data_IF_311998363991
#
_entry.id   IF_311998363991
#
_cell.length_a   1.000
_cell.length_b   1.000
_cell.length_c   1.000
_cell.angle_alpha   90.00
_cell.angle_beta   90.00
_cell.angle_gamma   90.00
#
_symmetry.space_group_name_H-M   'P 1'
#
loop_
_entity.id
_entity.type
_entity.pdbx_description
1 polymer ?
#
# COMPACT_ATOMS: atom_id res chain seq x y z
N UNK A 1 -14.25 3.86 8.04
CA UNK A 1 -13.61 4.75 7.71
C UNK A 1 -12.28 4.34 7.30
N UNK A 2 -11.98 5.54 6.14
CA UNK A 2 -10.77 5.56 5.10
C UNK A 2 -9.80 6.95 5.57
N UNK A 3 -8.41 6.74 6.49
CA UNK A 3 -7.75 7.85 6.46
C UNK A 3 -6.52 8.13 5.34
N UNK A 4 -6.67 8.36 4.50
CA UNK A 4 -5.74 8.47 3.07
C UNK A 4 -6.46 7.86 1.90
N UNK A 5 -7.96 7.89 1.85
CA UNK A 5 -8.53 7.46 0.92
C UNK A 5 -8.41 8.02 -0.05
N UNK A 6 -8.03 9.61 -0.24
CA UNK A 6 -7.72 9.70 -1.96
C UNK A 6 -6.38 9.35 -2.64
N UNK A 7 -5.21 8.30 -1.41
CA UNK A 7 -4.30 7.71 -2.69
C UNK A 7 -5.01 6.21 -3.81
N UNK A 8 -4.08 5.85 -4.23
CA UNK A 8 -4.21 4.73 -4.72
C UNK A 8 -4.67 3.62 -4.23
N UNK A 9 -4.49 2.76 -2.96
CA UNK A 9 -5.27 1.66 -2.43
C UNK A 9 -6.41 2.11 -1.39
N UNK A 10 -6.40 4.06 -1.27
CA UNK A 10 -7.94 4.48 -0.93
C UNK A 10 -8.87 4.06 -1.87
N UNK A 11 -8.59 5.34 -3.00
CA UNK A 11 -9.53 4.89 -4.00
C UNK A 11 -10.19 3.59 -4.23
N UNK A 12 -9.45 2.64 -4.37
CA UNK A 12 -9.54 1.20 -4.92
C UNK A 12 -10.36 0.74 -3.83
N UNK A 13 -9.68 0.67 -2.52
CA UNK A 13 -11.02 0.31 -1.39
C UNK A 13 -11.99 0.96 -1.04
N UNK A 14 -12.70 1.96 -1.44
CA UNK A 14 -13.53 3.12 -1.73
C UNK A 14 -13.83 2.28 -2.68
N UNK A 15 -14.05 1.90 -3.87
CA UNK A 15 -14.96 1.71 -4.77
C UNK A 15 -14.96 0.43 -4.38
N UNK A 16 -14.29 -0.41 -3.75
CA UNK A 16 -15.08 -2.06 -3.31
C UNK A 16 -16.00 -2.25 -2.27
N UNK A 17 -16.00 -1.05 -0.99
CA UNK A 17 -16.58 -1.48 -0.22
C UNK A 17 -18.31 -0.52 -0.53
N UNK A 18 -17.98 0.54 -1.73
CA UNK A 18 -19.22 1.17 -2.09
C UNK A 18 -19.68 -0.29 -2.99
N UNK A 19 -19.41 -0.68 -3.89
CA UNK A 19 -19.91 -1.74 -4.47
C UNK A 19 -20.32 -3.11 -3.84
N UNK A 20 -19.82 -2.87 -2.21
CA UNK A 20 -20.71 -4.19 -1.71
C UNK A 20 -21.72 -3.55 -1.01
N UNK A 21 -21.94 -2.35 -0.49
CA UNK A 21 -23.07 -1.93 -0.28
C UNK A 21 -22.81 -1.01 1.18
N UNK A 22 -21.65 -0.28 1.75
CA UNK A 22 -20.93 -0.09 2.53
C UNK A 22 -20.80 1.00 2.41
N UNK A 23 -21.53 1.83 3.39
CA UNK A 23 -21.28 3.81 3.92
C UNK A 23 -19.65 3.92 3.89
N UNK A 24 -19.27 4.97 3.16
CA UNK A 24 -17.60 5.22 3.33
C UNK A 24 -17.13 6.12 4.10
N UNK A 25 -16.98 6.40 4.74
CA UNK A 25 -16.17 7.76 4.81
C UNK A 25 -14.70 8.12 4.92
N UNK A 26 -14.48 9.02 3.63
CA UNK A 26 -12.75 9.44 3.64
C UNK A 26 -12.32 10.63 4.17
N UNK A 27 -10.88 10.92 4.57
CA UNK A 27 -10.36 11.47 4.91
C UNK A 27 -8.87 11.68 4.06
N UNK A 28 -9.01 12.95 3.27
CA UNK A 28 -8.00 13.39 2.86
C UNK A 28 -7.33 14.44 3.40
N UNK A 29 -5.80 14.16 3.22
CA UNK A 29 -5.06 15.71 3.06
C UNK A 29 -5.26 16.63 1.69
N UNK A 30 -5.54 17.49 1.21
CA UNK A 30 -5.80 18.13 -0.01
C UNK A 30 -7.29 18.49 -0.61
N UNK A 31 -7.05 18.83 -1.82
CA UNK A 31 -8.14 18.86 -2.53
C UNK A 31 -9.22 17.31 -2.53
N UNK A 32 -10.63 17.39 -2.47
CA UNK A 32 -11.91 16.48 -2.47
C UNK A 32 -11.43 15.76 -3.77
N UNK A 33 -11.87 14.90 -3.84
CA UNK A 33 -12.18 13.37 -4.60
C UNK A 33 -12.96 13.84 -5.32
N UNK A 34 -12.82 14.02 -6.69
CA UNK A 34 -13.42 13.88 -7.41
C UNK A 34 -15.12 13.16 -7.41
N UNK A 35 -16.08 14.01 -7.39
CA UNK A 35 -17.24 13.27 -7.32
C UNK A 35 -17.18 12.03 -6.50
N UNK A 36 -18.31 12.18 -5.55
CA UNK A 36 -18.48 11.28 -4.73
C UNK A 36 -19.68 11.09 -4.76
N UNK A 37 -19.91 9.14 -4.95
CA UNK A 37 -21.46 9.01 -4.70
C UNK A 37 -22.14 9.62 -3.70
N UNK A 38 -23.47 9.38 -3.47
CA UNK A 38 -24.00 9.99 -2.07
C UNK A 38 -23.46 9.51 -1.00
N UNK A 39 -22.76 8.30 -1.23
CA UNK A 39 -22.56 7.64 0.32
C UNK A 39 -21.07 7.83 0.76
N UNK A 40 -20.45 8.48 -0.05
CA UNK A 40 -18.97 9.39 0.16
C UNK A 40 -18.94 10.35 1.10
N UNK A 41 -18.82 9.98 2.52
CA UNK A 41 -18.80 11.62 3.42
C UNK A 41 -16.94 12.02 3.49
N UNK A 42 -16.68 13.10 3.27
CA UNK A 42 -15.40 13.39 3.11
C UNK A 42 -15.42 14.24 4.45
N UNK A 43 -14.26 14.15 5.35
CA UNK A 43 -13.78 14.81 6.28
C UNK A 43 -12.55 15.07 6.15
N UNK A 44 -12.05 16.73 6.12
CA UNK A 44 -11.11 17.04 6.01
C UNK A 44 -10.11 17.34 7.48
N UNK A 45 -11.08 18.30 8.25
CA UNK A 45 -10.90 19.10 9.55
C UNK A 45 -10.62 17.92 10.44
N UNK A 46 -10.62 16.78 10.56
CA UNK A 46 -10.76 15.74 11.65
C UNK A 46 -9.68 15.92 12.81
N UNK A 47 -8.84 16.26 12.24
CA UNK A 47 -7.65 16.79 13.13
C UNK A 47 -7.92 18.48 13.96
N UNK A 48 -8.35 18.97 13.44
CA UNK A 48 -8.66 20.34 13.91
C UNK A 48 -9.81 20.04 14.66
N UNK A 49 -10.49 19.05 15.23
CA UNK A 49 -11.95 19.11 16.15
C UNK A 49 -11.25 19.12 17.19
N UNK A 50 -12.02 19.10 18.43
CA UNK A 50 -12.50 19.23 19.59
C UNK A 50 -11.95 17.40 19.53
N UNK A 51 -11.63 16.94 20.78
CA UNK A 51 -11.94 15.54 21.24
C UNK A 51 -13.48 15.22 21.54
N UNK A 52 -14.71 15.85 21.85
CA UNK A 52 -15.95 15.34 21.89
C UNK A 52 -16.14 15.50 19.80
N UNK A 53 -15.86 16.38 19.21
CA UNK A 53 -16.53 16.20 17.93
C UNK A 53 -15.47 15.33 17.00
N UNK A 54 -15.20 14.71 17.54
CA UNK A 54 -13.84 13.24 17.29
C UNK A 54 -14.44 12.29 17.82
N UNK A 55 -14.76 12.26 18.98
CA UNK A 55 -15.80 11.24 19.12
C UNK A 55 -17.24 10.75 18.60
N UNK A 56 -17.67 11.93 18.47
CA UNK A 56 -18.75 12.26 17.64
C UNK A 56 -18.80 11.23 16.25
N UNK A 57 -17.71 11.73 15.78
CA UNK A 57 -17.56 11.53 14.37
C UNK A 57 -16.91 9.73 14.04
N UNK A 58 -16.53 9.28 15.50
CA UNK A 58 -16.21 7.55 15.20
C UNK A 58 -17.16 6.84 16.00
N UNK A 59 -18.15 7.75 16.28
CA UNK A 59 -19.16 6.81 17.12
C UNK A 59 -19.89 5.20 16.19
N UNK A 60 -20.35 5.89 14.98
CA UNK A 60 -20.73 5.03 14.43
C UNK A 60 -20.02 4.46 13.40
N UNK A 61 -18.36 4.03 13.16
CA UNK A 61 -17.86 3.78 12.71
C UNK A 61 -17.15 2.27 13.61
N UNK A 62 -17.53 1.57 12.32
CA UNK A 62 -17.44 -0.08 12.87
C UNK A 62 -15.86 -0.33 12.33
N UNK A 63 -15.04 -0.01 11.20
CA UNK A 63 -13.35 0.00 11.11
C UNK A 63 -13.35 0.75 10.48
N UNK A 64 -11.76 1.37 11.02
CA UNK A 64 -10.64 2.56 10.29
C UNK A 64 -9.85 1.60 9.53
N UNK A 65 -9.47 2.12 8.23
CA UNK A 65 -8.24 1.75 7.56
C UNK A 65 -7.55 3.15 7.61
N UNK A 66 -6.49 2.79 8.27
CA UNK A 66 -5.08 4.15 8.34
C UNK A 66 -4.08 3.24 7.31
N UNK A 67 -4.25 3.97 6.00
CA UNK A 67 -3.50 4.24 4.67
C UNK A 67 -2.57 5.43 4.61
N UNK A 68 -2.99 6.85 5.28
CA UNK A 68 -2.02 7.43 4.86
C UNK A 68 -0.63 7.19 5.02
N UNK A 69 -0.13 7.82 4.54
CA UNK A 69 1.88 8.15 3.35
C UNK A 69 2.06 8.95 3.00
N UNK A 70 2.84 9.97 3.29
CA UNK A 70 3.46 11.05 2.44
C UNK A 70 4.19 11.05 1.56
N UNK A 71 5.27 9.70 2.35
CA UNK A 71 7.01 9.24 1.77
C UNK A 71 6.39 8.49 1.19
N UNK A 72 7.51 7.40 0.54
CA UNK A 72 8.17 5.94 -0.30
C UNK A 72 9.06 5.91 0.31
N UNK A 73 9.57 4.27 -0.15
CA UNK A 73 10.93 4.41 -0.01
C UNK A 73 12.25 4.54 -0.63
N UNK A 74 11.51 5.44 -1.29
CA UNK A 74 12.78 6.43 -2.24
C UNK A 74 12.60 7.75 -1.96
N UNK A 75 11.77 8.01 -1.36
CA UNK A 75 11.35 9.76 -0.79
C UNK A 75 12.25 9.55 0.55
N UNK A 76 13.47 10.38 -0.11
CA UNK A 76 14.24 11.02 1.07
C UNK A 76 15.24 10.17 2.21
N UNK A 77 16.19 9.39 2.06
CA UNK A 77 16.90 8.64 2.51
C UNK A 77 17.26 9.19 4.32
N UNK A 78 17.68 10.25 3.96
CA UNK A 78 18.18 11.29 5.22
C UNK A 78 17.40 12.24 5.94
N UNK A 79 15.99 12.93 5.75
CA UNK A 79 15.27 13.17 6.04
C UNK A 79 14.16 13.12 7.15
N UNK A 80 15.17 12.51 8.22
CA UNK A 80 13.94 12.19 9.71
C UNK A 80 13.05 12.60 10.05
N UNK A 81 13.10 14.59 10.22
CA UNK A 81 12.41 15.56 10.65
C UNK A 81 10.89 15.97 9.84
N UNK A 82 11.26 15.48 8.73
CA UNK A 82 9.97 15.81 7.71
C UNK A 82 9.05 14.23 7.61
N UNK A 83 9.73 13.27 7.58
CA UNK A 83 9.09 11.73 8.50
C UNK A 83 8.40 12.08 9.34
N UNK A 84 8.80 12.80 10.56
CA UNK A 84 8.19 13.15 11.52
C UNK A 84 7.08 13.67 11.79
N UNK A 85 7.27 14.93 10.79
CA UNK A 85 6.18 15.68 10.71
C UNK A 85 5.18 16.01 10.02
N UNK A 86 5.57 15.11 9.24
CA UNK A 86 4.39 15.03 8.03
C UNK A 86 3.41 13.55 8.25
N UNK A 87 4.18 12.38 8.60
CA UNK A 87 3.46 11.33 9.15
C UNK A 87 3.62 10.68 10.17
N UNK A 88 4.52 10.79 11.63
CA UNK A 88 4.44 10.23 12.52
C UNK A 88 3.33 11.20 13.48
N UNK A 89 3.59 12.80 13.43
CA UNK A 89 2.81 13.71 14.36
C UNK A 89 1.13 13.48 13.99
N UNK A 90 0.79 13.14 12.57
CA UNK A 90 -0.36 12.89 12.46
C UNK A 90 -0.87 11.63 12.64
N UNK A 91 -0.16 10.85 12.60
CA UNK A 91 -0.15 9.53 12.64
C UNK A 91 -0.76 8.78 14.65
N UNK A 92 0.41 9.76 15.55
CA UNK A 92 -0.17 10.06 17.10
C UNK A 92 -0.94 10.52 17.28
N UNK A 93 -1.68 11.97 16.73
CA UNK A 93 -2.88 12.47 17.14
C UNK A 93 -4.02 11.76 16.45
N UNK A 94 -4.37 11.02 15.29
CA UNK A 94 -4.98 10.00 14.45
C UNK A 94 -5.16 8.92 16.39
N UNK A 95 -4.15 8.59 16.20
CA UNK A 95 -4.09 6.92 17.44
C UNK A 95 -4.73 7.45 18.63
N UNK A 96 -4.58 8.93 18.90
CA UNK A 96 -4.82 9.51 20.41
C UNK A 96 -6.44 9.14 20.55
N UNK A 97 -7.07 9.49 19.33
CA UNK A 97 -8.27 9.99 19.01
C UNK A 97 -9.22 8.12 19.12
N UNK A 98 -8.37 6.95 17.76
CA UNK A 98 -8.85 6.18 18.40
C UNK A 98 -9.40 5.49 19.46
N UNK A 99 -8.12 5.01 19.98
CA UNK A 99 -7.86 4.35 20.69
C UNK A 99 -9.17 4.93 22.38
N UNK A 100 -9.34 6.24 22.24
CA UNK A 100 -10.91 6.37 22.94
C UNK A 100 -11.78 5.52 22.79
N UNK A 101 -12.04 4.95 21.30
CA UNK A 101 -13.00 4.52 21.02
C UNK A 101 -13.10 2.80 21.40
N UNK A 102 -14.26 2.36 22.51
CA UNK A 102 -14.25 1.25 23.08
C UNK A 102 -14.48 -0.48 21.58
N UNK A 103 -14.93 0.10 20.78
CA UNK A 103 -15.69 -1.18 20.01
C UNK A 103 -15.14 -0.99 18.49
N UNK A 104 -14.07 0.12 18.27
CA UNK A 104 -13.36 0.58 16.95
C UNK A 104 -12.61 -0.31 16.68
N UNK A 105 -12.17 -1.18 15.32
CA UNK A 105 -11.59 -1.86 14.92
C UNK A 105 -10.55 -0.77 14.19
N UNK A 106 -9.08 -1.05 13.99
CA UNK A 106 -8.19 -0.57 13.28
C UNK A 106 -7.30 -1.44 12.27
N UNK A 107 -7.37 -1.61 11.29
CA UNK A 107 -6.52 -1.67 10.20
C UNK A 107 -5.43 -0.74 9.87
N UNK A 108 -4.44 -0.82 10.12
CA UNK A 108 -3.31 0.06 10.18
C UNK A 108 -2.09 -0.61 8.43
N UNK A 109 -1.61 0.02 7.32
CA UNK A 109 -1.19 -0.02 6.36
C UNK A 109 0.34 -0.01 6.56
N UNK A 110 0.88 -1.27 6.93
CA UNK A 110 2.41 -1.00 7.03
C UNK A 110 3.76 -1.02 5.81
N UNK A 111 4.61 -1.44 5.75
CA UNK A 111 5.18 -2.30 4.72
C UNK A 111 5.93 -3.14 4.66
N UNK A 112 5.39 -4.58 3.73
CA UNK A 112 6.75 -5.45 3.94
C UNK A 112 7.74 -5.46 3.07
N UNK A 113 7.49 -4.48 1.96
CA UNK A 113 8.49 -4.10 1.10
C UNK A 113 9.54 -3.41 1.81
N UNK A 114 9.62 -2.93 2.72
CA UNK A 114 10.49 -1.80 3.28
C UNK A 114 10.99 -1.97 4.78
N UNK A 115 10.46 -2.77 5.55
CA UNK A 115 10.98 -2.33 6.93
C UNK A 115 11.75 -4.04 7.39
N UNK A 116 11.87 -5.26 6.68
CA UNK A 116 12.55 -6.44 6.74
C UNK A 116 14.21 -6.44 6.80
N UNK A 117 14.47 -6.93 7.69
CA UNK A 117 16.40 -7.10 7.59
C UNK A 117 16.39 -7.96 5.92
N UNK A 118 17.33 -7.63 5.47
CA UNK A 118 17.74 -7.59 3.82
C UNK A 118 18.37 -9.13 4.08
N UNK A 119 18.92 -9.18 5.16
CA UNK A 119 19.46 -10.92 5.51
C UNK A 119 18.78 -11.77 6.04
N UNK A 120 17.16 -11.16 6.37
CA UNK A 120 16.46 -12.61 6.97
C UNK A 120 16.32 -13.73 5.66
N UNK A 121 15.97 -14.95 6.15
CA UNK A 121 15.89 -16.14 5.20
C UNK A 121 14.35 -15.50 4.64
N UNK A 122 14.09 -16.14 3.24
CA UNK A 122 13.17 -15.92 2.44
C UNK A 122 12.40 -16.94 2.17
N UNK A 123 10.97 -17.06 1.94
CA UNK A 123 10.43 -16.03 2.12
C UNK A 123 10.41 -15.27 3.47
N UNK A 124 9.63 -13.94 4.18
CA UNK A 124 9.93 -13.64 5.39
C UNK A 124 9.11 -13.38 6.05
N UNK A 125 8.62 -14.52 7.15
CA UNK A 125 7.79 -14.28 7.84
C UNK A 125 7.44 -13.09 8.79
N UNK A 126 6.08 -12.89 9.62
CA UNK A 126 6.23 -11.71 10.41
C UNK A 126 7.05 -11.50 11.83
N UNK A 127 7.53 -12.93 11.82
CA UNK A 127 8.20 -12.71 13.07
C UNK A 127 9.71 -12.36 12.84
N UNK A 128 10.22 -11.93 11.57
CA UNK A 128 11.56 -11.85 11.14
C UNK A 128 12.17 -10.63 11.58
N UNK A 129 13.18 -10.38 11.35
CA UNK A 129 14.18 -9.39 12.12
C UNK A 129 13.65 -8.12 11.09
N UNK A 130 13.31 -6.86 11.44
CA UNK A 130 13.08 -5.55 11.08
C UNK A 130 14.14 -4.92 11.39
N UNK A 131 14.57 -4.05 9.88
CA UNK A 131 15.95 -3.24 9.71
C UNK A 131 15.56 -2.31 9.10
N UNK A 132 14.89 -0.89 9.61
CA UNK A 132 15.12 0.48 8.70
C UNK A 132 15.91 0.41 7.41
N UNK A 133 15.80 0.82 6.36
CA UNK A 133 16.75 1.40 5.14
C UNK A 133 16.44 2.44 4.59
N UNK A 134 15.61 3.08 5.39
CA UNK A 134 15.21 4.40 5.23
C UNK A 134 14.25 5.21 6.29
N UNK A 135 14.20 6.66 5.75
CA UNK A 135 12.93 7.00 7.42
C UNK A 135 11.55 6.84 7.35
N UNK A 136 11.28 6.57 5.44
CA UNK A 136 9.87 5.97 5.44
C UNK A 136 9.76 4.40 6.08
N UNK A 137 10.77 3.53 5.87
CA UNK A 137 10.60 2.57 7.07
C UNK A 137 10.51 2.27 8.12
N UNK A 138 11.58 3.73 8.77
CA UNK A 138 11.67 3.77 10.29
C UNK A 138 10.48 4.10 10.87
N UNK A 139 9.90 5.11 9.94
CA UNK A 139 8.47 5.66 10.40
C UNK A 139 7.34 4.65 10.39
N UNK A 140 7.28 3.84 9.47
CA UNK A 140 6.33 2.61 9.80
C UNK A 140 6.56 1.58 10.50
N UNK A 141 7.85 0.60 11.00
CA UNK A 141 8.40 0.63 12.13
C UNK A 141 7.99 1.15 13.65
N UNK A 142 8.01 2.64 13.40
CA UNK A 142 7.73 3.08 15.01
C UNK A 142 6.28 3.22 15.22
N UNK A 143 5.40 3.43 14.02
CA UNK A 143 3.82 3.50 13.92
C UNK A 143 3.62 1.85 14.43
N UNK A 144 4.14 1.19 14.21
CA UNK A 144 3.54 -0.37 14.34
C UNK A 144 3.72 -0.89 15.90
N UNK A 145 5.23 -0.16 16.43
CA UNK A 145 5.57 0.24 18.00
C UNK A 145 4.90 0.53 18.83
N UNK A 146 4.12 1.80 18.12
CA UNK A 146 2.77 2.34 19.25
C UNK A 146 1.76 1.80 18.78
N UNK A 147 1.04 1.28 17.83
CA UNK A 147 0.07 0.55 18.06
C UNK A 147 0.12 -0.98 18.56
N UNK A 148 0.91 -1.37 18.81
CA UNK A 148 0.83 -2.61 19.25
C UNK A 148 1.02 -2.39 20.88
N UNK A 149 1.48 -1.15 21.25
CA UNK A 149 1.25 -0.89 22.68
C UNK A 149 0.41 -0.25 23.07
N UNK A 150 -0.70 0.48 22.18
CA UNK A 150 -1.53 1.26 22.34
C UNK A 150 -3.36 0.37 22.56
N UNK A 151 -2.84 -1.00 21.30
CA UNK A 151 -3.67 -1.93 21.62
C UNK A 151 -3.31 -3.28 22.24
N UNK A 152 -2.44 -3.05 23.06
CA UNK A 152 -1.93 -4.24 24.14
C UNK A 152 -2.90 -5.18 25.03
N UNK A 153 -4.12 -4.35 25.48
CA UNK A 153 -5.33 -5.39 26.24
C UNK A 153 -6.39 -5.40 25.08
N UNK A 154 -6.55 -4.92 23.89
CA UNK A 154 -7.27 -5.71 22.97
C UNK A 154 -6.57 -5.78 21.86
N UNK A 155 -5.86 -6.58 21.62
CA UNK A 155 -4.89 -7.01 20.14
C UNK A 155 -5.98 -7.53 19.48
N UNK A 156 -7.40 -8.15 19.62
CA UNK A 156 -8.43 -8.17 18.52
C UNK A 156 -8.87 -7.15 17.42
N UNK A 157 -8.72 -5.80 18.46
CA UNK A 157 -9.64 -4.82 17.65
C UNK A 157 -7.78 -4.00 16.73
N UNK A 158 -7.21 -4.51 16.34
CA UNK A 158 -6.14 -4.61 15.75
C UNK A 158 -5.35 -5.20 14.51
N UNK A 159 -5.20 -4.76 13.05
CA UNK A 159 -4.39 -5.48 12.13
C UNK A 159 -3.20 -4.55 12.05
N UNK A 160 -2.07 -5.47 11.67
CA UNK A 160 -1.05 -4.72 10.98
C UNK A 160 -1.12 -5.01 9.46
N UNK A 161 -1.33 -4.56 8.75
CA UNK A 161 -1.13 -5.45 7.13
C UNK A 161 0.26 -5.04 6.91
N UNK A 162 1.27 -5.86 6.38
CA UNK A 162 2.69 -5.71 5.49
C UNK A 162 2.61 -6.24 4.20
N UNK A 163 1.40 -5.14 3.12
CA UNK A 163 1.44 -5.20 1.94
C UNK A 163 3.25 -6.18 1.15
N UNK A 164 3.27 -6.58 0.72
CA UNK A 164 4.37 -6.29 -1.03
C UNK A 164 4.05 -5.24 -1.51
N UNK A 165 4.84 -5.05 -2.64
CA UNK A 165 4.73 -3.99 -3.68
C UNK A 165 3.45 -3.96 -4.86
N UNK A 166 2.14 -3.27 -4.04
CA UNK A 166 0.94 -3.18 -4.50
C UNK A 166 0.68 -2.36 -5.73
N UNK A 167 0.10 -2.84 -6.89
CA UNK A 167 0.00 -2.34 -8.25
C UNK A 167 -1.14 -2.60 -8.98
N UNK A 168 -1.25 -1.79 -9.66
CA UNK A 168 -2.72 -1.66 -10.52
C UNK A 168 -2.88 -1.23 -11.28
N UNK A 169 -4.00 -0.58 -12.22
CA UNK A 169 -5.19 0.28 -12.18
C UNK A 169 -5.48 1.72 -11.17
N UNK A 170 -5.45 2.76 -11.46
CA UNK A 170 -5.55 3.65 -10.80
C UNK A 170 -3.98 3.90 -10.02
N UNK A 171 -2.95 3.34 -9.97
CA UNK A 171 -1.70 4.03 -9.95
C UNK A 171 -1.18 4.93 -10.21
N UNK A 172 -1.01 5.98 -9.55
CA UNK A 172 -0.53 7.34 -10.22
C UNK A 172 0.97 6.44 -10.66
N UNK A 173 1.61 7.80 -11.83
CA UNK A 173 2.83 7.38 -11.86
C UNK A 173 3.81 8.35 -11.18
N UNK A 174 5.13 7.84 -11.03
CA UNK A 174 5.71 8.48 -10.36
C UNK A 174 7.62 8.53 -10.62
N UNK A 175 8.17 9.37 -10.72
CA UNK A 175 9.69 8.56 -11.79
C UNK A 175 10.08 7.52 -10.72
N UNK A 176 9.90 7.61 -9.64
CA UNK A 176 10.72 6.89 -8.09
C UNK A 176 10.26 5.76 -7.50
N UNK A 177 9.01 5.72 -8.37
CA UNK A 177 7.93 4.72 -7.51
C UNK A 177 6.92 4.07 -8.49
N UNK A 178 7.08 2.27 -8.34
CA UNK A 178 5.95 1.66 -8.92
C UNK A 178 6.66 1.06 -9.91
N UNK A 179 7.74 0.27 -10.00
CA UNK A 179 8.10 -0.14 -11.25
C UNK A 179 7.62 -0.45 -12.43
N UNK A 180 6.34 -1.31 -12.18
CA UNK A 180 5.79 -1.77 -13.19
C UNK A 180 4.83 -1.03 -14.15
N UNK A 181 4.29 0.17 -12.91
CA UNK A 181 3.78 1.56 -13.68
C UNK A 181 4.31 2.13 -14.67
N UNK A 182 6.12 2.13 -13.90
CA UNK A 182 7.11 2.94 -14.68
C UNK A 182 7.19 2.66 -16.03
N UNK A 183 7.50 1.26 -15.85
CA UNK A 183 7.68 0.73 -17.50
C UNK A 183 6.60 0.26 -18.18
N UNK A 184 5.07 0.50 -18.25
CA UNK A 184 4.50 0.67 -18.94
C UNK A 184 3.85 1.97 -19.10
N UNK A 185 4.37 2.91 -18.38
CA UNK A 185 4.58 4.45 -18.99
C UNK A 185 5.50 4.58 -20.09
N UNK A 186 6.90 3.88 -19.73
CA UNK A 186 8.19 3.95 -20.61
C UNK A 186 7.69 3.68 -22.59
N UNK A 187 6.80 2.64 -22.36
CA UNK A 187 6.01 2.32 -23.29
C UNK A 187 5.14 3.52 -23.82
N UNK A 188 4.12 3.71 -23.08
CA UNK A 188 3.39 4.93 -23.60
C UNK A 188 4.33 6.14 -24.13
N UNK A 189 5.36 6.18 -23.57
CA UNK A 189 6.26 7.49 -23.97
C UNK A 189 7.05 7.18 -24.89
N UNK A 190 7.13 6.13 -25.46
CA UNK A 190 8.84 5.99 -26.53
C UNK A 190 9.79 5.93 -25.71
N UNK A 191 9.98 5.88 -24.06
CA UNK A 191 11.22 5.97 -23.30
C UNK A 191 11.47 5.02 -23.22
N UNK A 192 13.50 4.82 -22.45
CA UNK A 192 13.90 3.53 -22.21
C UNK A 192 13.36 3.42 -20.71
N UNK A 193 13.54 2.33 -19.73
CA UNK A 193 13.37 2.61 -18.52
C UNK A 193 14.80 2.06 -17.89
N UNK A 194 15.09 2.72 -16.68
CA UNK A 194 16.51 2.33 -16.17
C UNK A 194 16.28 1.62 -15.10
N UNK A 195 17.29 0.45 -15.23
CA UNK A 195 17.40 -0.59 -14.08
C UNK A 195 18.53 -0.30 -13.34
N UNK A 196 18.53 -0.15 -11.95
CA UNK A 196 19.59 0.34 -10.88
C UNK A 196 19.97 -1.21 -10.94
N UNK A 197 21.71 -1.03 -10.84
CA UNK A 197 22.49 -2.37 -10.61
C UNK A 197 22.30 -3.42 -12.32
N UNK A 198 22.19 -4.80 -12.06
CA UNK A 198 22.39 -5.50 -12.91
C UNK A 198 21.04 -5.63 -13.09
N UNK A 199 19.58 -5.23 -12.79
CA UNK A 199 17.91 -5.21 -12.99
C UNK A 199 17.61 -7.04 -12.26
N UNK A 200 18.54 -7.49 -11.62
CA UNK A 200 18.18 -8.64 -11.04
C UNK A 200 17.67 -8.86 -9.42
N UNK A 201 17.41 -7.85 -9.10
CA UNK A 201 16.36 -7.41 -7.69
C UNK A 201 15.13 -8.11 -8.06
N UNK A 202 15.04 -8.68 -6.71
CA UNK A 202 13.00 -9.76 -6.77
C UNK A 202 12.84 -8.45 -6.07
N UNK A 203 11.04 -8.83 -6.57
CA UNK A 203 10.20 -8.10 -5.66
C UNK A 203 8.80 -9.34 -5.38
N UNK A 204 8.19 -8.82 -4.91
CA UNK A 204 6.91 -9.71 -4.55
C UNK A 204 5.96 -8.56 -5.00
N UNK A 205 5.38 -8.75 -5.75
CA UNK A 205 4.50 -7.68 -6.66
C UNK A 205 2.49 -8.55 -5.98
N UNK A 206 2.19 -7.49 -5.93
CA UNK A 206 0.30 -7.43 -5.42
C UNK A 206 -0.56 -7.37 -6.39
N UNK A 207 -1.43 -7.39 -6.89
CA UNK A 207 -2.60 -7.33 -7.94
C UNK A 207 -3.49 -6.42 -6.68
N UNK A 208 -3.49 -5.04 -7.19
CA UNK A 208 -4.71 -4.24 -6.25
C UNK A 208 -5.76 -4.60 -5.76
N UNK A 209 -6.65 -5.49 -7.00
CA UNK A 209 -7.94 -6.30 -6.69
C UNK A 209 -7.56 -7.60 -5.55
N UNK A 210 -6.40 -7.99 -5.58
CA UNK A 210 -6.54 -9.02 -4.75
C UNK A 210 -5.99 -8.67 -3.01
N UNK A 211 -5.63 -7.31 -3.08
CA UNK A 211 -5.22 -6.87 -1.96
C UNK A 211 -6.70 -6.18 -1.30
N UNK A 212 -7.69 -5.63 -2.01
CA UNK A 212 -8.63 -5.20 -1.53
C UNK A 212 -9.88 -5.80 -1.35
N UNK A 213 -9.77 -7.07 -1.72
CA UNK A 213 -10.41 -8.28 -1.37
C UNK A 213 -10.30 -8.87 -0.40
N UNK A 214 -8.93 -9.01 -0.23
CA UNK A 214 -8.66 -9.52 0.97
C UNK A 214 -9.03 -8.14 2.02
N UNK A 215 -8.72 -6.90 2.44
CA UNK A 215 -9.22 -6.03 2.80
C UNK A 215 -10.47 -6.04 3.55
N UNK A 216 -11.51 -6.56 2.46
CA UNK A 216 -13.04 -6.26 2.47
C UNK A 216 -13.43 -8.07 3.50
N UNK A 217 -12.88 -8.69 2.57
CA UNK A 217 -13.05 -10.10 3.66
C UNK A 217 -12.27 -9.84 5.31
N UNK A 218 -10.97 -9.09 5.14
CA UNK A 218 -11.04 -8.70 6.78
C UNK A 218 -11.78 -8.18 7.57
N UNK A 219 -12.49 -7.31 7.12
CA UNK A 219 -13.74 -6.36 8.07
C UNK A 219 -14.81 -7.26 8.14
N UNK A 220 -15.41 -8.67 8.12
CA UNK A 220 -16.24 -9.02 7.98
C UNK A 220 -15.64 -10.60 8.71
N UNK A 221 -14.03 -11.05 9.38
CA UNK A 221 -14.48 -11.92 10.25
C UNK A 221 -13.59 -11.15 11.34
N UNK A 222 -13.10 -11.84 12.27
CA UNK A 222 -12.24 -12.14 13.58
C UNK A 222 -10.96 -12.24 12.75
N UNK A 223 -10.71 -11.18 13.88
CA UNK A 223 -8.57 -11.40 13.64
C UNK A 223 -8.00 -12.21 14.84
N UNK A 224 -7.71 -13.43 14.10
CA UNK A 224 -6.78 -14.65 14.69
C UNK A 224 -5.42 -13.44 15.57
N UNK A 225 -4.76 -13.21 14.96
CA UNK A 225 -3.89 -12.00 15.44
C UNK A 225 -3.57 -11.02 14.73
N UNK A 226 -2.25 -10.07 15.22
CA UNK A 226 -2.70 -8.44 14.86
C UNK A 226 -1.48 -8.52 13.57
N UNK A 227 -0.72 -8.96 13.18
CA UNK A 227 0.17 -9.03 12.03
C UNK A 227 0.35 -9.55 10.73
N UNK A 228 0.15 -9.35 9.49
CA UNK A 228 0.03 -10.12 8.60
C UNK A 228 0.74 -9.79 7.17
N UNK A 229 1.34 -10.57 6.65
CA UNK A 229 1.69 -10.57 5.44
C UNK A 229 0.89 -10.63 4.20
N UNK A 230 0.77 -9.80 3.28
CA UNK A 230 -0.33 -9.64 2.54
C UNK A 230 0.90 -8.87 0.93
N UNK A 231 1.10 -10.03 0.33
CA UNK A 231 1.55 -10.64 -0.91
C UNK A 231 1.50 -11.56 -2.08
N UNK A 232 2.60 -11.51 -2.69
CA UNK A 232 1.73 -12.65 -3.61
C UNK A 232 2.33 -14.02 -3.20
N UNK A 233 3.53 -14.05 -2.31
CA UNK A 233 4.40 -14.89 -2.05
C UNK A 233 5.44 -15.32 -2.87
N UNK A 234 5.53 -14.83 -4.23
CA UNK A 234 6.57 -15.22 -5.70
C UNK A 234 7.56 -13.67 -5.72
N UNK A 235 8.76 -14.20 -5.96
CA UNK A 235 9.31 -12.97 -6.36
C UNK A 235 9.60 -12.89 -8.22
N UNK A 236 9.80 -11.60 -8.31
CA UNK A 236 10.36 -11.37 -9.78
C UNK A 236 11.21 -10.32 -10.06
N UNK A 237 12.03 -10.83 -10.62
CA UNK A 237 13.25 -9.69 -10.95
C UNK A 237 12.82 -8.49 -12.11
N UNK A 238 13.09 -7.31 -11.76
CA UNK A 238 13.02 -6.50 -12.74
C UNK A 238 13.01 -6.67 -14.40
N UNK A 239 14.10 -7.59 -14.83
CA UNK A 239 14.43 -8.09 -16.06
C UNK A 239 12.97 -8.74 -16.55
N UNK A 240 12.72 -9.69 -15.49
CA UNK A 240 11.32 -10.48 -15.51
C UNK A 240 9.59 -9.12 -15.65
N UNK A 241 9.73 -8.57 -15.18
CA UNK A 241 8.94 -7.39 -15.50
C UNK A 241 9.03 -6.94 -16.31
N UNK A 242 10.21 -6.41 -17.09
CA UNK A 242 10.38 -6.12 -18.74
C UNK A 242 9.90 -6.84 -19.38
N UNK A 243 10.29 -7.74 -19.72
CA UNK A 243 9.78 -9.14 -20.10
C UNK A 243 8.24 -9.51 -20.20
N UNK A 244 7.89 -9.40 -19.54
CA UNK A 244 6.12 -9.01 -19.32
C UNK A 244 5.94 -8.35 -19.73
N UNK A 245 6.34 -6.83 -19.62
CA UNK A 245 5.31 -5.66 -19.96
C UNK A 245 5.68 -6.28 -21.83
N UNK A 246 6.65 -6.38 -22.32
CA UNK A 246 6.77 -6.47 -23.47
C UNK A 246 5.93 -7.71 -24.60
N UNK A 247 6.11 -8.61 -23.62
CA UNK A 247 5.02 -9.41 -24.20
C UNK A 247 3.65 -9.12 -23.99
N UNK A 248 3.29 -8.17 -23.04
CA UNK A 248 1.69 -8.42 -22.75
C UNK A 248 1.92 -7.00 -23.81
N UNK A 249 2.27 -5.44 -23.97
CA UNK A 249 2.43 -4.42 -24.67
C UNK A 249 2.31 -4.70 -26.53
N UNK A 250 3.05 -6.23 -26.46
CA UNK A 250 3.80 -6.15 -27.64
C UNK A 250 4.25 -5.43 -28.17
N UNK A 251 5.31 -4.32 -28.07
CA UNK A 251 5.99 -3.24 -28.40
C UNK A 251 7.85 -3.56 -27.39
N UNK A 252 8.49 -3.21 -27.90
CA UNK A 252 9.36 -3.37 -27.44
C UNK A 252 10.10 -2.46 -26.19
N UNK A 253 10.54 -2.64 -25.13
CA UNK A 253 11.04 -1.84 -24.05
C UNK A 253 12.24 -1.73 -23.91
N UNK A 254 12.68 -0.74 -24.36
CA UNK A 254 14.25 0.23 -23.99
C UNK A 254 15.18 0.41 -22.78
N UNK A 255 16.02 -0.26 -22.47
CA UNK A 255 16.80 -0.62 -20.75
C UNK A 255 17.85 -0.02 -20.65
N UNK A 256 17.61 0.98 -20.05
CA UNK A 256 19.43 1.51 -19.67
C UNK A 256 19.64 1.18 -18.25
N UNK A 257 20.83 0.93 -17.90
CA UNK A 257 21.85 0.71 -16.72
C UNK A 257 22.25 1.94 -15.90
N UNK A 258 22.01 1.82 -14.87
CA UNK A 258 22.36 2.75 -13.90
C UNK A 258 23.08 2.03 -12.53
N UNK A 259 24.08 2.84 -12.38
CA UNK A 259 24.76 2.03 -11.02
C UNK A 259 24.17 2.24 -9.93
N UNK A 260 24.37 0.83 -9.18
CA UNK A 260 23.52 0.92 -7.63
C UNK A 260 23.97 2.13 -7.07
N UNK A 261 23.66 3.33 -6.57
CA UNK A 261 24.19 4.48 -5.99
C UNK A 261 23.57 4.18 -4.27
N UNK A 262 22.89 3.35 -3.80
CA UNK A 262 22.41 2.77 -2.54
C UNK A 262 22.56 1.94 -2.61
N UNK A 263 22.83 0.90 -1.14
CA UNK A 263 22.73 -0.51 -0.84
C UNK A 263 20.83 -0.79 -1.15
N UNK A 264 20.75 -1.36 -2.07
CA UNK A 264 19.13 -1.74 -2.42
C UNK A 264 18.84 -3.45 -2.20
N UNK A 265 18.17 -3.31 -1.14
CA UNK A 265 17.54 -4.62 -0.85
C UNK A 265 17.14 -5.45 -2.10
N UNK A 266 18.54 -6.73 -2.15
CA UNK A 266 18.21 -7.24 -3.33
C UNK A 266 17.05 -8.32 -3.92
N UNK A 267 16.74 -8.82 -2.34
CA UNK A 267 15.61 -10.09 -3.05
C UNK A 267 14.68 -9.32 -1.59
N UNK A 268 13.51 -9.39 -1.88
CA UNK A 268 12.05 -9.21 -0.68
C UNK A 268 10.93 -10.17 -1.56
N UNK A 269 10.69 -10.87 -0.55
CA UNK A 269 9.58 -12.23 -1.40
C UNK A 269 8.84 -12.18 0.88
N UNK A 270 7.33 -11.86 0.49
CA UNK A 270 7.06 -12.04 2.07
C UNK A 270 5.97 -13.62 2.12
N UNK A 271 6.61 -14.03 2.96
CA UNK A 271 5.31 -15.44 3.55
C UNK A 271 4.13 -14.85 3.66
N UNK A 272 3.14 -16.03 3.00
CA UNK A 272 1.86 -15.32 3.10
C UNK A 272 1.16 -16.78 4.16
N UNK A 273 1.75 -17.68 4.68
CA UNK A 273 1.16 -18.59 4.89
C UNK A 273 0.37 -18.44 6.18
N UNK A 274 0.91 -17.72 6.87
CA UNK A 274 -0.08 -16.94 7.86
C UNK A 274 -1.72 -16.14 7.19
N UNK A 275 -1.41 -15.38 6.81
CA UNK A 275 -2.95 -15.09 6.21
C UNK A 275 -4.22 -15.88 5.45
N UNK A 276 -3.32 -16.80 4.67
CA UNK A 276 -3.42 -18.08 4.05
C UNK A 276 -4.58 -18.90 5.56
N UNK A 277 -3.53 -19.33 6.51
CA UNK A 277 -4.27 -19.99 7.59
C UNK A 277 -4.95 -19.64 8.35
N UNK A 278 -5.17 -18.51 8.65
CA UNK A 278 -6.46 -17.66 9.35
C UNK A 278 -7.44 -17.13 8.62
N UNK A 279 -7.30 -16.29 7.47
CA UNK A 279 -8.63 -15.62 6.75
C UNK A 279 -8.74 -16.68 5.59
N UNK A 280 -8.13 -18.27 4.79
CA UNK A 280 -8.07 -18.43 3.69
C UNK A 280 -8.16 -17.89 2.32
N UNK A 281 -6.95 -16.66 2.82
CA UNK A 281 -6.38 -15.87 1.70
C UNK A 281 -5.65 -16.00 0.69
N UNK A 282 -5.40 -16.16 -0.51
CA UNK A 282 -4.14 -16.53 -1.42
C UNK A 282 -4.75 -15.68 -2.78
N UNK A 283 -4.02 -14.84 -3.10
CA UNK A 283 -4.01 -13.59 -4.13
C UNK A 283 -4.61 -14.79 -5.84
N UNK A 284 -5.39 -14.09 -6.56
CA UNK A 284 -6.01 -15.09 -7.25
C UNK A 284 -5.49 -14.49 -8.91
N UNK A 285 -4.92 -13.06 -8.88
CA UNK A 285 -4.32 -12.34 -10.19
C UNK A 285 -3.09 -13.20 -10.83
N UNK A 286 -2.71 -13.36 -11.28
CA UNK A 286 -1.18 -13.82 -11.90
C UNK A 286 -0.29 -12.01 -12.02
N UNK A 287 0.76 -12.55 -11.90
CA UNK A 287 1.32 -11.19 -12.17
C UNK A 287 1.34 -10.74 -13.96
N UNK A 288 1.64 -11.76 -14.82
CA UNK A 288 1.39 -11.16 -16.40
C UNK A 288 -0.37 -10.75 -16.17
N UNK A 289 -1.64 -11.43 -15.92
CA UNK A 289 -2.68 -10.78 -15.95
C UNK A 289 -2.68 -9.61 -15.28
N UNK A 290 -2.11 -9.18 -13.85
CA UNK A 290 -2.08 -7.73 -13.27
C UNK A 290 -1.63 -7.09 -14.42
N UNK A 291 -0.33 -7.44 -15.03
CA UNK A 291 -0.02 -6.02 -15.75
C UNK A 291 -0.57 -5.75 -17.04
N UNK A 292 -1.43 -6.93 -17.41
CA UNK A 292 -2.33 -6.83 -18.71
C UNK A 292 -3.91 -5.84 -18.83
N UNK A 293 -4.05 -6.17 -17.15
CA UNK A 293 -5.61 -5.24 -17.09
C UNK A 293 -4.74 -3.81 -16.42
N UNK A 294 -3.68 -3.40 -16.01
CA UNK A 294 -2.69 -2.33 -15.48
C UNK A 294 -2.80 -1.24 -17.12
N UNK A 295 -2.31 -2.39 -18.23
CA UNK A 295 -1.73 -1.77 -19.46
C UNK A 295 -3.62 -1.59 -20.37
N UNK A 296 -4.51 -2.44 -20.34
CA UNK A 296 -5.77 -2.03 -20.64
C UNK A 296 -6.18 -0.84 -20.40
N UNK A 297 -6.17 -0.59 -18.81
CA UNK A 297 -6.62 0.63 -18.09
C UNK A 297 -6.15 1.91 -18.52
N UNK A 298 -4.67 1.74 -18.88
CA UNK A 298 -3.60 2.91 -19.23
C UNK A 298 -4.04 3.52 -20.34
N UNK A 299 -4.01 2.45 -21.66
CA UNK A 299 -4.74 2.74 -22.68
C UNK A 299 -5.61 3.14 -22.83
N UNK A 300 -7.02 2.82 -22.08
CA UNK A 300 -8.29 3.46 -22.09
C UNK A 300 -8.50 4.96 -21.86
N UNK A 301 -7.12 5.63 -21.13
CA UNK A 301 -7.53 7.03 -20.85
C UNK A 301 -6.29 7.80 -21.50
N UNK A 302 -5.76 7.16 -22.30
CA UNK A 302 -5.75 8.46 -23.56
C UNK A 302 -6.35 8.79 -24.41
N UNK A 303 -6.51 10.00 -24.38
CA UNK A 303 -7.29 10.46 -25.62
C UNK A 303 -6.91 9.70 -26.75
N UNK A 304 -7.91 9.17 -27.75
CA UNK A 304 -7.42 9.17 -28.87
C UNK A 304 -6.72 9.64 -30.08
N UNK A 305 -5.45 9.25 -30.21
CA UNK A 305 -4.97 9.71 -31.09
C UNK A 305 -5.18 9.72 -32.85
N UNK A 306 -5.82 11.03 -33.06
CA UNK A 306 -6.37 11.02 -34.56
C UNK A 306 -5.09 10.42 -35.10
N UNK A 307 -5.89 9.67 -36.02
CA UNK A 307 -5.63 9.05 -36.92
C UNK A 307 -5.03 9.55 -37.96
#
# INVERSE_FOLDING_TARGET
MLIGGGGFIGRALTQRFLDSGNTVITWCIGKSVSASPDDVHIVNDFLQRSAHEQDALLMDIDVVFYLASNTTPSTGVADLAHEIEINLLPFARYLTALVRQPNLRLIYLSSGGSIYDPTNPLPAIESATLCAQSCYASGKIAMETFLTNAYRHRPTDLIILRPSNVYGPGQPYKSSFGFIRSALQCILDGREITLWGDGKAVRDYLFIDDFTAFCQRAVSLKWPDTIYNIGSGKGSTLIDICDIVESVTKQPLARAHSPETTPVVRHNILDVSHVNHDFGWQPQVTLTQGITNTWEWLRSRQPSRPL
#
